data_IF_802112992320
#
_entry.id   IF_802112992320
#
_cell.length_a   1.000
_cell.length_b   1.000
_cell.length_c   1.000
_cell.angle_alpha   90.00
_cell.angle_beta   90.00
_cell.angle_gamma   90.00
#
_symmetry.space_group_name_H-M   'P 1'
#
loop_
_entity.id
_entity.type
_entity.pdbx_description
1 polymer ?
#
# COMPACT_ATOMS: atom_id res chain seq x y z
N UNK A 1 5.35 -9.08 6.76
CA UNK A 1 6.18 -7.76 6.49
C UNK A 1 5.57 -6.71 5.42
N UNK A 2 6.20 -5.29 5.43
CA UNK A 2 6.08 -4.59 4.42
C UNK A 2 6.04 -4.82 3.28
N UNK A 3 7.31 -5.09 3.12
CA UNK A 3 7.65 -5.42 1.79
C UNK A 3 7.41 -6.84 1.16
N UNK A 4 6.28 -7.58 1.78
CA UNK A 4 5.65 -8.21 1.48
C UNK A 4 4.78 -8.18 0.80
N UNK A 5 3.87 -7.40 1.25
CA UNK A 5 2.75 -5.75 1.12
C UNK A 5 2.59 -5.41 -0.22
N UNK A 6 4.02 -4.56 -0.61
CA UNK A 6 5.01 -4.18 -1.71
C UNK A 6 4.71 -5.14 -3.14
N UNK A 7 5.11 -6.54 -2.45
CA UNK A 7 4.88 -7.14 -3.71
C UNK A 7 3.68 -7.78 -3.98
N UNK A 8 2.65 -8.08 -3.14
CA UNK A 8 1.57 -8.01 -3.51
C UNK A 8 1.09 -7.20 -4.25
N UNK A 9 0.89 -6.00 -3.83
CA UNK A 9 0.53 -5.16 -4.67
C UNK A 9 0.90 -4.75 -6.18
N UNK A 10 2.54 -5.04 -6.23
CA UNK A 10 3.19 -5.35 -7.78
C UNK A 10 2.39 -6.37 -8.13
N UNK A 11 2.46 -7.86 -8.06
CA UNK A 11 1.61 -8.84 -8.26
C UNK A 11 0.45 -8.74 -8.72
N UNK A 12 -0.35 -8.10 -8.23
CA UNK A 12 -1.55 -7.62 -8.45
C UNK A 12 -1.83 -6.47 -9.52
N UNK A 13 -1.16 -5.69 -9.43
CA UNK A 13 -0.80 -4.81 -10.58
C UNK A 13 -0.43 -5.27 -11.83
N UNK A 14 0.36 -6.20 -11.95
CA UNK A 14 0.37 -6.83 -13.29
C UNK A 14 -0.57 -7.43 -13.30
N UNK A 15 -1.34 -8.10 -12.98
CA UNK A 15 -2.40 -9.14 -13.04
C UNK A 15 -3.61 -8.17 -14.17
N UNK A 16 -3.71 -7.13 -13.17
CA UNK A 16 -4.67 -6.07 -13.85
C UNK A 16 -4.01 -5.69 -15.08
N UNK A 17 -2.89 -5.55 -15.43
CA UNK A 17 -2.65 -4.78 -16.89
C UNK A 17 -2.67 -6.18 -17.85
N UNK A 18 -2.23 -7.50 -17.48
CA UNK A 18 -2.58 -8.66 -18.20
C UNK A 18 -4.18 -8.17 -18.68
N UNK A 19 -4.82 -8.30 -17.60
CA UNK A 19 -6.53 -8.22 -17.88
C UNK A 19 -6.62 -7.07 -19.05
N UNK A 20 -6.50 -6.00 -18.58
CA UNK A 20 -6.63 -4.82 -19.87
C UNK A 20 -6.07 -5.32 -20.90
N UNK A 21 -4.78 -5.80 -21.13
CA UNK A 21 -4.18 -5.93 -22.65
C UNK A 21 -4.84 -7.20 -23.16
N UNK A 22 -5.56 -8.17 -22.67
CA UNK A 22 -6.13 -9.20 -22.85
C UNK A 22 -7.51 -9.09 -23.41
N UNK A 23 -8.20 -8.36 -22.23
CA UNK A 23 -9.75 -8.20 -22.73
C UNK A 23 -9.67 -6.52 -23.79
N UNK A 24 -8.90 -5.57 -23.45
CA UNK A 24 -9.43 -4.27 -24.24
C UNK A 24 -10.96 -3.23 -23.53
N UNK A 25 -11.01 -4.16 -22.26
CA UNK A 25 -11.82 -3.30 -21.93
C UNK A 25 -11.99 -3.56 -19.67
N UNK A 26 -12.57 -2.72 -18.92
CA UNK A 26 -12.48 -3.04 -17.56
C UNK A 26 -13.26 -4.27 -17.36
N UNK A 27 -12.92 -5.39 -16.88
CA UNK A 27 -13.86 -6.31 -16.74
C UNK A 27 -14.56 -6.70 -14.83
N UNK A 28 -15.03 -7.89 -15.06
CA UNK A 28 -15.30 -8.04 -13.41
C UNK A 28 -13.81 -8.22 -12.60
N UNK A 29 -13.31 -9.44 -13.02
CA UNK A 29 -12.26 -9.31 -12.65
C UNK A 29 -10.86 -8.21 -12.63
N UNK A 30 -11.21 -7.46 -12.99
CA UNK A 30 -10.39 -6.32 -12.67
C UNK A 30 -10.67 -5.60 -11.44
N UNK A 31 -12.29 -5.31 -11.51
CA UNK A 31 -12.92 -4.69 -10.12
C UNK A 31 -12.10 -5.56 -9.23
N UNK A 32 -12.26 -6.79 -9.16
CA UNK A 32 -11.26 -7.61 -8.09
C UNK A 32 -10.56 -7.67 -7.63
N UNK A 33 -9.80 -7.05 -8.56
CA UNK A 33 -8.24 -6.62 -8.38
C UNK A 33 -8.10 -5.44 -8.05
N UNK A 34 -8.40 -4.39 -8.37
CA UNK A 34 -8.50 -3.15 -7.83
C UNK A 34 -9.05 -3.47 -6.27
N UNK A 35 -10.09 -4.00 -5.55
CA UNK A 35 -10.81 -4.21 -4.50
C UNK A 35 -9.28 -4.94 -3.79
N UNK A 36 -8.49 -5.60 -4.66
CA UNK A 36 -7.79 -6.30 -3.19
C UNK A 36 -6.41 -5.57 -3.64
N UNK A 37 -6.49 -4.72 -4.70
CA UNK A 37 -4.75 -3.52 -3.94
C UNK A 37 -5.33 -2.50 -3.38
N UNK A 38 -6.67 -2.24 -3.54
CA UNK A 38 -6.98 -1.47 -2.13
C UNK A 38 -7.19 -1.22 -0.71
N UNK A 39 -7.30 -3.10 -0.75
CA UNK A 39 -7.19 -3.81 0.83
C UNK A 39 -5.11 -3.74 1.36
N UNK A 40 -4.71 -3.79 0.25
CA UNK A 40 -3.13 -3.99 0.51
C UNK A 40 -2.52 -2.70 0.23
N UNK A 41 -3.16 -1.48 0.26
CA UNK A 41 -2.68 -0.29 0.30
C UNK A 41 -3.16 0.20 1.77
N UNK A 42 -4.53 -0.05 2.01
CA UNK A 42 -4.34 0.08 3.36
C UNK A 42 -3.83 -0.64 4.23
N UNK A 43 -3.22 -1.78 4.24
CA UNK A 43 -2.61 -2.52 5.01
C UNK A 43 -0.97 -1.97 4.79
N UNK A 44 -0.65 -1.41 3.78
CA UNK A 44 0.62 -0.93 3.82
C UNK A 44 1.07 0.26 4.39
N UNK A 45 -0.67 1.39 4.13
CA UNK A 45 -0.78 2.80 5.49
C UNK A 45 -0.79 2.57 6.91
N UNK A 46 -1.15 1.28 7.21
CA UNK A 46 -1.54 0.86 8.56
C UNK A 46 0.28 0.51 9.05
N UNK A 47 1.24 -0.15 8.16
CA UNK A 47 2.13 -0.71 8.63
C UNK A 47 3.33 0.46 8.87
N UNK A 48 3.05 1.26 7.67
CA UNK A 48 3.94 2.47 7.53
C UNK A 48 3.45 3.75 9.04
N UNK A 49 2.42 3.69 9.11
CA UNK A 49 2.05 4.67 10.55
C UNK A 49 2.63 3.64 11.55
N UNK A 50 2.53 2.60 11.64
CA UNK A 50 3.07 2.29 12.89
C UNK A 50 4.61 2.27 12.97
N UNK A 51 5.53 2.27 12.05
CA UNK A 51 6.89 2.16 12.09
C UNK A 51 7.01 3.44 12.43
N UNK A 52 6.75 4.65 11.51
CA UNK A 52 6.73 6.21 11.75
C UNK A 52 6.16 6.09 13.41
N UNK A 53 5.04 5.25 13.70
CA UNK A 53 4.92 6.14 15.37
C UNK A 53 6.05 5.07 16.35
N UNK A 54 6.22 4.03 15.86
CA UNK A 54 7.46 3.57 17.05
C UNK A 54 8.76 4.35 16.69
N UNK A 55 9.12 5.10 15.67
CA UNK A 55 10.56 6.31 15.24
C UNK A 55 10.37 7.27 16.09
N UNK A 56 8.91 7.62 16.26
CA UNK A 56 8.84 8.75 17.10
C UNK A 56 8.81 8.89 17.89
N UNK A 57 8.50 7.47 18.90
CA UNK A 57 7.95 7.14 20.06
C UNK A 57 9.77 6.78 20.67
N UNK A 58 10.28 6.02 19.88
CA UNK A 58 11.94 5.71 20.27
C UNK A 58 12.73 7.02 20.56
N UNK A 59 12.56 8.09 19.31
CA UNK A 59 13.39 9.33 19.19
C UNK A 59 12.92 10.05 20.47
N UNK A 60 11.69 10.09 20.59
CA UNK A 60 11.00 11.21 21.93
C UNK A 60 11.07 12.06 22.15
N UNK A 61 11.70 12.82 21.14
CA UNK A 61 11.76 13.87 20.95
C UNK A 61 11.50 14.70 19.93
N UNK A 62 11.70 15.19 20.05
CA UNK A 62 11.14 15.24 18.92
C UNK A 62 10.81 16.29 18.26
N UNK A 63 11.59 16.42 18.11
CA UNK A 63 10.73 17.04 17.68
C UNK A 63 10.28 17.32 17.02
N UNK A 64 10.15 17.33 17.39
CA UNK A 64 9.08 17.49 16.91
C UNK A 64 9.16 18.70 16.43
N UNK A 65 8.84 17.53 16.97
CA UNK A 65 8.43 18.84 16.17
C UNK A 65 8.84 19.52 15.76
N UNK A 66 8.77 19.61 15.60
CA UNK A 66 8.37 19.90 15.15
C UNK A 66 8.16 20.33 14.76
N UNK A 67 8.17 20.11 14.75
CA UNK A 67 7.84 20.53 13.98
C UNK A 67 7.21 20.92 13.31
N UNK A 68 7.36 20.98 13.85
CA UNK A 68 6.21 21.65 13.16
C UNK A 68 6.28 22.24 13.17
N UNK A 69 6.12 22.50 13.08
CA UNK A 69 5.85 23.10 12.52
C UNK A 69 5.21 23.06 11.86
#
# INVERSE_FOLDING_TARGET
MIQDLYKQKRSLELKWEQEWLSNGRYTLDMVRIDDKVKEVITKIKLEEAEIAHRQNTVEGIAPQVSVAT
#
